data_IF_372954735489
#
_entry.id   IF_372954735489
#
_cell.length_a   1.000
_cell.length_b   1.000
_cell.length_c   1.000
_cell.angle_alpha   90.00
_cell.angle_beta   90.00
_cell.angle_gamma   90.00
#
_symmetry.space_group_name_H-M   'P 1'
#
loop_
_entity.id
_entity.type
_entity.pdbx_description
1 polymer ?
#
# COMPACT_ATOMS: atom_id res chain seq x y z
N UNK A 1 -72.24 -0.90 24.87
CA UNK A 1 -71.78 -0.52 23.51
C UNK A 1 -70.04 0.28 23.54
N UNK A 2 -69.52 -0.55 23.11
CA UNK A 2 -68.11 0.53 22.57
C UNK A 2 -67.13 1.16 23.46
N UNK A 3 -66.20 0.09 24.30
CA UNK A 3 -64.21 0.48 23.96
C UNK A 3 -63.92 1.09 23.08
N UNK A 4 -63.01 1.86 24.38
CA UNK A 4 -62.16 2.79 23.92
C UNK A 4 -60.72 2.04 23.80
N UNK A 5 -60.52 1.22 22.83
CA UNK A 5 -59.03 0.71 23.18
C UNK A 5 -58.06 2.12 23.08
N UNK A 6 -57.20 2.19 24.05
CA UNK A 6 -55.99 3.00 24.22
C UNK A 6 -54.65 2.10 23.42
N UNK A 7 -54.86 2.57 22.12
CA UNK A 7 -53.47 2.18 21.47
C UNK A 7 -51.93 3.02 21.93
N UNK A 8 -51.52 2.38 22.57
CA UNK A 8 -50.15 2.67 22.61
C UNK A 8 -49.67 2.83 21.36
N UNK A 9 -49.07 3.47 21.17
CA UNK A 9 -48.24 4.08 19.54
C UNK A 9 -46.98 3.89 20.59
N UNK A 10 -46.75 2.70 19.98
CA UNK A 10 -44.53 2.36 20.15
C UNK A 10 -44.51 3.36 19.70
N UNK A 11 -43.61 4.07 20.23
CA UNK A 11 -42.35 5.08 19.47
C UNK A 11 -41.52 4.22 18.48
N UNK A 12 -41.48 4.26 17.09
CA UNK A 12 -40.14 3.55 16.63
C UNK A 12 -39.31 4.10 16.41
N UNK A 13 -38.16 3.67 16.83
CA UNK A 13 -36.78 4.26 16.55
C UNK A 13 -36.56 4.75 15.56
N UNK A 14 -36.22 6.35 15.33
CA UNK A 14 -36.38 7.06 14.24
C UNK A 14 -35.32 6.29 13.30
N UNK A 15 -35.46 5.22 12.34
CA UNK A 15 -34.47 5.37 11.31
C UNK A 15 -33.84 6.29 10.67
N UNK A 16 -32.53 6.51 11.07
CA UNK A 16 -31.42 7.66 10.96
C UNK A 16 -31.67 7.17 9.39
N UNK A 17 -31.54 8.93 8.26
CA UNK A 17 -31.71 8.64 6.96
C UNK A 17 -29.99 8.14 6.79
N UNK A 18 -29.78 6.81 6.47
CA UNK A 18 -28.63 6.50 6.12
C UNK A 18 -28.52 7.45 4.85
N UNK A 19 -26.90 8.48 5.21
CA UNK A 19 -26.80 9.12 4.55
C UNK A 19 -25.86 8.80 3.25
N UNK A 20 -27.01 9.22 1.88
CA UNK A 20 -26.58 8.81 0.87
C UNK A 20 -25.07 8.91 0.72
N UNK A 21 -24.46 9.85 1.22
CA UNK A 21 -22.96 10.53 0.95
C UNK A 21 -21.87 9.05 1.36
N UNK A 22 -22.66 8.47 2.91
CA UNK A 22 -21.58 7.36 3.43
C UNK A 22 -21.43 5.96 2.41
N UNK A 23 -22.55 5.83 1.56
CA UNK A 23 -22.70 4.78 0.30
C UNK A 23 -21.90 5.41 -0.71
N UNK A 24 -21.75 6.49 -1.12
CA UNK A 24 -20.75 6.98 -1.81
C UNK A 24 -19.33 7.18 -1.67
N UNK A 25 -18.90 7.08 -0.39
CA UNK A 25 -17.43 6.72 0.46
C UNK A 25 -17.49 5.79 0.45
N UNK A 26 -18.59 4.82 0.49
CA UNK A 26 -17.89 3.39 0.74
C UNK A 26 -17.75 2.71 -0.58
N UNK A 27 -18.31 3.02 -1.45
CA UNK A 27 -18.01 2.80 -3.15
C UNK A 27 -16.37 3.21 -3.62
N UNK A 28 -16.33 4.43 -3.08
CA UNK A 28 -14.96 4.92 -3.73
C UNK A 28 -13.90 4.13 -3.11
N UNK A 29 -13.78 4.19 -1.93
CA UNK A 29 -13.13 3.35 -1.29
C UNK A 29 -13.01 1.76 -1.25
N UNK A 30 -13.90 1.24 -2.12
CA UNK A 30 -14.16 -0.37 -2.23
C UNK A 30 -13.16 -0.43 -3.35
N UNK A 31 -13.63 0.45 -4.98
CA UNK A 31 -12.64 0.66 -5.82
C UNK A 31 -11.37 0.90 -5.69
N UNK A 32 -10.73 1.84 -4.62
CA UNK A 32 -9.38 2.10 -4.59
C UNK A 32 -9.00 1.28 -4.26
N UNK A 33 -9.63 0.11 -2.95
CA UNK A 33 -9.15 -0.73 -2.19
C UNK A 33 -8.80 -2.34 -3.27
N UNK A 34 -9.93 -2.48 -4.11
CA UNK A 34 -9.43 -3.78 -4.82
C UNK A 34 -8.15 -3.06 -5.95
N UNK A 35 -8.40 -2.10 -6.60
CA UNK A 35 -6.87 -1.46 -7.39
C UNK A 35 -5.76 -2.02 -6.71
N UNK A 36 -5.36 -1.28 -5.18
CA UNK A 36 -4.54 -1.73 -4.58
C UNK A 36 -4.51 -3.55 -4.05
N UNK A 37 -5.30 -4.31 -4.44
CA UNK A 37 -5.27 -5.46 -4.30
C UNK A 37 -5.14 -6.22 -5.52
N UNK A 38 -5.89 -6.18 -6.15
CA UNK A 38 -5.53 -7.04 -7.99
C UNK A 38 -4.56 -6.47 -8.80
N UNK A 39 -3.69 -6.06 -8.46
CA UNK A 39 -2.60 -5.32 -9.42
C UNK A 39 -2.48 -3.66 -9.49
N UNK A 40 -1.28 -3.41 -9.41
CA UNK A 40 -1.77 -1.70 -10.35
C UNK A 40 -2.75 -1.29 -11.19
N UNK A 41 -3.05 -2.09 -12.02
CA UNK A 41 -3.75 -2.26 -13.75
C UNK A 41 -4.75 -3.17 -13.55
N UNK A 42 -6.25 -2.53 -14.04
CA UNK A 42 -7.41 -3.96 -13.84
C UNK A 42 -8.18 -3.27 -14.68
N UNK A 43 -8.77 -4.07 -15.74
CA UNK A 43 -9.75 -3.64 -17.15
C UNK A 43 -10.84 -2.99 -16.44
N UNK A 44 -12.20 -2.36 -16.68
CA UNK A 44 -12.89 -1.60 -16.39
C UNK A 44 -13.98 -2.69 -15.92
N UNK A 45 -14.31 -3.53 -16.80
CA UNK A 45 -15.19 -4.82 -16.71
C UNK A 45 -14.74 -5.96 -15.47
N UNK A 46 -13.54 -6.17 -15.36
CA UNK A 46 -13.06 -6.49 -14.04
C UNK A 46 -13.13 -6.20 -12.90
N UNK A 47 -12.78 -4.55 -12.93
CA UNK A 47 -12.88 -3.76 -11.78
C UNK A 47 -14.34 -3.61 -11.24
N UNK A 48 -15.34 -3.70 -12.44
CA UNK A 48 -17.05 -3.53 -11.77
C UNK A 48 -17.38 -5.20 -11.36
N UNK A 49 -16.97 -6.13 -11.59
CA UNK A 49 -17.02 -7.64 -11.05
C UNK A 49 -16.69 -7.46 -9.27
N UNK A 50 -15.22 -7.28 -9.18
CA UNK A 50 -14.67 -7.18 -8.42
C UNK A 50 -15.03 -6.33 -7.03
N UNK A 51 -15.77 -4.98 -7.86
CA UNK A 51 -16.43 -4.01 -6.99
C UNK A 51 -18.03 -4.52 -6.61
N UNK A 52 -18.62 -5.73 -7.73
CA UNK A 52 -19.98 -6.06 -7.33
C UNK A 52 -19.54 -7.06 -5.99
N UNK A 53 -18.40 -7.99 -5.96
CA UNK A 53 -18.37 -9.31 -5.16
C UNK A 53 -17.89 -8.28 -4.46
N UNK A 54 -17.21 -7.50 -3.79
CA UNK A 54 -17.01 -6.98 -2.56
C UNK A 54 -18.20 -6.21 -1.93
N UNK A 55 -19.59 -6.32 -2.58
CA UNK A 55 -20.82 -5.78 -1.78
C UNK A 55 -21.49 -4.22 -2.57
N UNK A 56 -20.66 -3.95 -3.60
CA UNK A 56 -20.54 -2.36 -3.97
C UNK A 56 -22.02 -2.73 -4.89
N UNK A 57 -23.21 -1.84 -5.01
CA UNK A 57 -24.10 -1.54 -5.39
C UNK A 57 -23.97 -1.03 -6.87
N UNK A 58 -24.54 -1.73 -8.10
CA UNK A 58 -24.49 -1.01 -9.05
C UNK A 58 -24.45 0.23 -9.90
N UNK A 59 -25.49 0.81 -9.30
CA UNK A 59 -25.92 2.40 -9.43
C UNK A 59 -24.71 3.14 -8.43
N UNK A 60 -23.68 2.61 -8.13
CA UNK A 60 -22.87 3.59 -7.48
C UNK A 60 -21.54 3.44 -8.25
N UNK A 61 -21.06 2.43 -8.79
CA UNK A 61 -20.04 2.09 -9.86
C UNK A 61 -19.48 3.32 -10.28
N UNK A 62 -20.29 3.88 -11.66
CA UNK A 62 -19.94 4.89 -12.81
C UNK A 62 -19.91 5.93 -11.57
N UNK A 63 -20.81 6.48 -10.82
CA UNK A 63 -20.64 7.70 -9.77
C UNK A 63 -19.53 7.81 -9.40
N UNK A 64 -18.77 6.92 -8.65
CA UNK A 64 -18.00 6.31 -7.94
C UNK A 64 -16.66 6.53 -8.65
N UNK A 65 -16.59 5.92 -9.90
CA UNK A 65 -15.63 5.74 -11.09
C UNK A 65 -15.06 7.33 -11.51
N UNK A 66 -16.50 8.34 -11.88
CA UNK A 66 -16.71 9.38 -12.30
C UNK A 66 -15.90 10.34 -10.88
N UNK A 67 -16.12 10.50 -10.19
CA UNK A 67 -16.17 11.28 -9.17
C UNK A 67 -14.17 11.26 -8.53
N UNK A 68 -13.68 9.86 -8.50
CA UNK A 68 -12.13 9.28 -8.63
C UNK A 68 -11.84 9.93 -9.28
N UNK A 69 -12.08 9.81 -10.80
CA UNK A 69 -11.15 10.52 -11.65
C UNK A 69 -11.81 11.94 -11.78
N UNK A 70 -12.66 12.57 -11.35
CA UNK A 70 -12.40 13.97 -10.92
C UNK A 70 -11.31 14.54 -10.15
N UNK A 71 -11.75 13.42 -8.67
CA UNK A 71 -10.53 14.04 -7.46
C UNK A 71 -9.25 13.79 -7.84
N UNK A 72 -8.78 13.08 -9.49
CA UNK A 72 -7.58 12.51 -9.57
C UNK A 72 -6.97 11.75 -8.90
N UNK A 73 -7.41 10.40 -8.05
CA UNK A 73 -7.02 9.43 -7.21
C UNK A 73 -6.68 8.37 -8.29
N UNK A 74 -7.73 8.27 -9.15
CA UNK A 74 -7.26 7.42 -10.33
C UNK A 74 -7.33 7.89 -11.89
N UNK A 75 -6.56 7.08 -12.52
CA UNK A 75 -6.79 7.35 -13.91
C UNK A 75 -7.02 6.05 -15.11
N UNK A 76 -7.00 6.08 -16.18
CA UNK A 76 -7.77 5.34 -17.29
C UNK A 76 -6.42 5.26 -18.09
N UNK A 77 -5.91 4.26 -18.71
CA UNK A 77 -4.86 4.14 -19.66
C UNK A 77 -5.48 4.14 -21.38
N UNK A 78 -4.46 4.04 -22.53
CA UNK A 78 -5.39 3.84 -23.49
C UNK A 78 -5.84 2.47 -23.98
N UNK A 79 -5.85 1.49 -23.24
CA UNK A 79 -5.84 0.31 -23.25
C UNK A 79 -7.69 0.03 -22.66
N UNK A 80 -7.82 0.82 -21.83
CA UNK A 80 -9.01 1.32 -20.97
C UNK A 80 -8.86 0.31 -19.58
N UNK A 81 -7.68 0.18 -18.79
CA UNK A 81 -7.45 -0.64 -17.95
C UNK A 81 -7.34 0.82 -16.70
N UNK A 82 -8.05 0.90 -15.39
CA UNK A 82 -7.95 1.92 -14.47
C UNK A 82 -6.80 1.42 -13.91
N UNK A 83 -6.14 2.63 -13.01
CA UNK A 83 -4.95 2.76 -11.78
C UNK A 83 -5.12 3.44 -11.11
N UNK A 84 -4.52 3.64 -10.34
CA UNK A 84 -4.44 4.51 -8.84
C UNK A 84 -3.17 5.66 -9.85
N UNK A 85 -3.42 7.00 -9.54
CA UNK A 85 -2.61 7.36 -9.63
C UNK A 85 -0.90 7.81 -9.41
N UNK A 86 -1.29 7.40 -7.85
CA UNK A 86 0.37 6.87 -7.31
C UNK A 86 1.01 5.67 -8.22
N UNK A 87 0.24 4.62 -8.55
CA UNK A 87 0.81 3.44 -9.52
C UNK A 87 1.50 3.77 -10.44
N UNK A 88 0.68 5.35 -11.28
CA UNK A 88 0.90 5.39 -12.50
C UNK A 88 2.30 6.18 -12.60
N UNK A 89 2.40 7.44 -11.99
CA UNK A 89 3.88 7.91 -11.29
C UNK A 89 5.17 6.85 -11.12
N UNK A 90 4.46 5.98 -10.25
CA UNK A 90 5.70 4.92 -10.08
C UNK A 90 6.08 4.07 -11.42
N UNK A 91 4.67 3.77 -11.99
CA UNK A 91 5.36 3.05 -13.45
C UNK A 91 6.01 4.05 -15.01
N UNK A 92 5.53 5.45 -14.48
CA UNK A 92 6.25 6.02 -15.09
C UNK A 92 7.62 6.53 -14.96
N UNK A 93 7.98 6.33 -13.22
CA UNK A 93 9.36 6.71 -13.41
C UNK A 93 10.37 5.35 -13.17
N UNK A 94 9.52 4.25 -13.27
CA UNK A 94 10.98 3.21 -13.35
C UNK A 94 10.92 2.98 -14.99
N UNK A 95 10.11 3.41 -16.13
CA UNK A 95 9.77 3.69 -17.33
C UNK A 95 10.87 4.53 -18.02
N UNK A 96 11.06 5.87 -16.93
CA UNK A 96 12.33 6.75 -17.17
C UNK A 96 13.11 6.47 -17.27
N UNK A 97 14.08 5.46 -16.28
CA UNK A 97 15.44 4.93 -16.39
C UNK A 97 15.74 4.53 -17.43
N UNK A 98 14.67 4.16 -18.84
CA UNK A 98 15.25 3.07 -19.92
C UNK A 98 15.48 4.40 -21.28
N UNK A 99 15.03 5.90 -21.10
CA UNK A 99 14.83 6.52 -22.31
C UNK A 99 15.11 8.00 -22.39
N UNK A 100 17.05 8.62 -22.94
CA UNK A 100 16.83 9.82 -23.00
C UNK A 100 16.17 11.01 -24.26
N UNK A 101 15.74 11.94 -23.42
CA UNK A 101 15.16 13.16 -24.19
C UNK A 101 13.52 12.59 -24.95
N UNK A 102 12.85 13.56 -24.91
CA UNK A 102 12.55 15.08 -24.85
C UNK A 102 10.61 15.01 -25.08
N UNK A 103 10.22 16.01 -24.68
CA UNK A 103 9.31 16.92 -25.48
C UNK A 103 9.01 17.78 -24.05
N UNK A 104 9.67 19.01 -24.81
CA UNK A 104 9.84 20.63 -24.10
C UNK A 104 8.03 21.02 -24.48
N UNK A 105 7.44 21.69 -23.32
CA UNK A 105 6.59 22.63 -23.54
C UNK A 105 6.28 23.10 -22.54
N UNK A 106 7.04 24.59 -21.99
CA UNK A 106 6.34 25.84 -21.16
C UNK A 106 6.76 25.62 -19.57
N UNK A 107 7.59 25.80 -19.07
CA UNK A 107 7.69 26.71 -17.71
C UNK A 107 8.97 27.50 -17.89
N UNK A 108 9.40 28.59 -18.06
CA UNK A 108 10.34 29.28 -17.96
C UNK A 108 10.36 29.92 -16.45
N UNK A 109 10.66 28.94 -15.58
CA UNK A 109 11.28 29.61 -14.11
C UNK A 109 12.94 29.50 -14.20
N UNK A 110 13.66 30.62 -13.57
CA UNK A 110 15.17 30.58 -13.11
C UNK A 110 15.46 30.02 -12.02
N UNK A 111 16.13 29.02 -12.15
CA UNK A 111 16.42 28.26 -11.10
C UNK A 111 18.08 29.14 -10.65
N UNK A 112 17.16 30.17 -9.27
CA UNK A 112 18.19 30.14 -8.36
C UNK A 112 19.06 28.95 -8.13
N UNK A 113 20.33 28.52 -8.43
CA UNK A 113 20.90 27.81 -7.64
C UNK A 113 21.53 28.19 -6.33
N UNK A 114 20.62 27.65 -5.02
CA UNK A 114 20.78 27.81 -3.86
C UNK A 114 21.42 26.64 -3.38
N UNK A 115 22.41 26.72 -3.16
CA UNK A 115 23.74 25.85 -2.63
C UNK A 115 23.71 24.77 -1.26
N UNK A 116 22.29 24.81 -0.89
CA UNK A 116 21.77 24.02 0.13
C UNK A 116 21.23 22.83 0.00
N UNK A 117 20.83 22.17 -1.53
CA UNK A 117 20.18 21.32 -1.75
C UNK A 117 21.44 20.12 -2.20
N UNK A 118 22.47 19.99 -2.27
CA UNK A 118 23.62 18.60 -2.79
C UNK A 118 23.51 17.80 -1.63
N UNK A 119 23.47 18.22 0.00
CA UNK A 119 23.38 17.61 0.85
C UNK A 119 22.45 16.78 1.21
N UNK A 120 21.47 17.03 1.03
CA UNK A 120 20.14 16.43 1.33
C UNK A 120 20.39 15.24 -0.06
N UNK A 121 20.37 15.33 -1.25
CA UNK A 121 20.69 14.49 -2.13
C UNK A 121 21.40 13.38 -1.61
N UNK A 122 23.04 14.05 -1.19
CA UNK A 122 24.02 12.79 -0.62
C UNK A 122 23.29 12.05 0.55
N UNK A 123 22.20 12.84 1.06
CA UNK A 123 21.74 11.68 2.43
C UNK A 123 20.77 10.83 1.68
N UNK A 124 20.05 11.16 0.61
CA UNK A 124 19.10 10.56 0.21
C UNK A 124 19.71 9.24 -0.75
N UNK A 125 21.26 10.08 -1.14
CA UNK A 125 21.78 8.46 -1.95
C UNK A 125 22.48 7.77 -0.98
N UNK A 126 22.89 8.40 0.04
CA UNK A 126 22.87 6.84 1.27
C UNK A 126 22.20 6.32 1.86
N UNK A 127 21.21 6.62 2.07
CA UNK A 127 20.03 6.25 2.81
C UNK A 127 19.63 4.87 1.57
N UNK A 128 20.01 5.27 0.08
CA UNK A 128 19.22 4.33 -1.04
C UNK A 128 20.49 3.02 -0.97
N UNK A 129 21.59 3.46 -1.03
CA UNK A 129 22.74 2.53 -0.74
C UNK A 129 22.71 1.56 0.42
N UNK A 130 22.59 2.12 1.62
CA UNK A 130 22.27 1.14 2.61
C UNK A 130 21.25 0.23 2.83
N UNK A 131 20.27 0.72 2.16
CA UNK A 131 18.94 -0.12 1.93
C UNK A 131 19.48 -1.09 0.66
N UNK A 132 19.72 -0.77 0.06
CA UNK A 132 20.16 -2.03 -1.07
C UNK A 132 21.44 -2.76 -0.91
N UNK A 133 21.64 -2.26 -0.11
CA UNK A 133 23.15 -3.31 0.87
C UNK A 133 22.08 -4.17 1.82
N UNK A 134 21.63 -3.68 2.35
CA UNK A 134 20.87 -4.42 3.52
C UNK A 134 19.76 -5.42 3.07
N UNK A 135 18.96 -5.04 1.93
CA UNK A 135 18.37 -6.01 1.15
C UNK A 135 19.27 -7.27 0.08
N UNK A 136 20.17 -6.89 0.42
CA UNK A 136 21.19 -7.89 -0.62
C UNK A 136 21.44 -8.95 0.55
N UNK A 137 22.12 -8.23 1.40
CA UNK A 137 22.63 -9.07 2.83
C UNK A 137 21.22 -10.08 3.37
N UNK A 138 20.04 -9.60 3.48
CA UNK A 138 18.45 -10.62 3.38
C UNK A 138 18.60 -11.46 2.55
N UNK A 139 18.60 -10.80 1.43
CA UNK A 139 18.17 -11.81 0.31
C UNK A 139 19.16 -13.04 -0.12
N UNK A 140 20.40 -13.09 0.64
CA UNK A 140 21.93 -13.53 0.55
C UNK A 140 21.82 -14.87 1.67
N UNK A 141 21.33 -14.19 3.02
CA UNK A 141 20.69 -14.75 3.89
C UNK A 141 19.14 -15.83 4.43
N UNK A 142 18.34 -14.77 3.73
CA UNK A 142 16.81 -15.77 3.59
C UNK A 142 16.76 -16.25 2.12
N UNK A 143 17.60 -17.62 2.33
CA UNK A 143 16.75 -18.39 1.21
C UNK A 143 17.84 -19.50 0.95
N UNK A 144 19.27 -19.72 1.18
CA UNK A 144 20.25 -20.52 0.69
C UNK A 144 20.24 -21.67 2.22
N UNK A 145 20.10 -23.00 1.85
CA UNK A 145 20.06 -23.86 2.69
C UNK A 145 21.76 -24.02 3.42
N UNK A 146 22.49 -24.19 2.87
CA UNK A 146 23.81 -23.64 2.99
C UNK A 146 24.01 -22.59 4.08
N UNK A 147 23.56 -21.69 3.44
CA UNK A 147 23.66 -20.25 4.65
C UNK A 147 22.96 -20.30 6.10
N UNK A 148 21.80 -20.79 6.16
CA UNK A 148 21.11 -21.67 6.79
C UNK A 148 21.90 -22.78 8.03
N UNK A 149 22.61 -23.49 7.44
CA UNK A 149 23.27 -24.32 8.44
C UNK A 149 24.68 -23.71 8.38
N UNK A 150 25.28 -22.63 7.87
CA UNK A 150 26.36 -22.54 8.41
C UNK A 150 25.84 -21.57 9.34
N UNK A 151 24.78 -20.60 9.10
CA UNK A 151 24.73 -20.14 10.58
C UNK A 151 23.97 -20.40 11.78
N UNK A 152 23.47 -22.03 11.71
CA UNK A 152 23.31 -23.07 12.48
C UNK A 152 24.32 -23.75 13.22
N UNK A 153 25.16 -24.02 12.22
CA UNK A 153 26.76 -24.49 12.96
C UNK A 153 27.31 -23.15 13.69
N UNK A 154 27.54 -21.84 13.33
CA UNK A 154 28.13 -21.10 14.23
C UNK A 154 27.59 -20.73 15.46
N UNK A 155 26.16 -20.77 15.69
CA UNK A 155 25.29 -20.77 16.45
C UNK A 155 25.22 -21.95 17.77
N UNK A 156 25.42 -23.11 17.28
CA UNK A 156 25.46 -24.05 17.70
C UNK A 156 27.30 -24.06 18.40
N UNK A 157 28.16 -23.35 17.98
CA UNK A 157 29.69 -23.57 18.88
C UNK A 157 29.53 -22.33 19.61
N UNK A 158 28.95 -21.15 19.44
CA UNK A 158 28.20 -20.11 20.31
C UNK A 158 27.78 -21.10 21.72
N UNK A 159 26.66 -21.94 21.45
CA UNK A 159 26.01 -22.28 22.96
C UNK A 159 26.85 -23.31 23.29
N UNK A 160 27.57 -24.41 22.70
CA UNK A 160 28.61 -24.77 23.21
C UNK A 160 29.52 -23.90 24.41
N UNK A 161 29.93 -23.38 23.56
CA UNK A 161 30.60 -22.26 24.76
C UNK A 161 30.47 -21.57 25.79
N UNK A 162 29.09 -21.14 25.71
CA UNK A 162 28.38 -20.72 26.99
C UNK A 162 27.87 -21.69 27.43
N UNK A 163 27.68 -23.08 27.66
CA UNK A 163 27.75 -24.50 28.44
C UNK A 163 28.44 -24.80 29.08
N UNK A 164 29.73 -24.28 28.51
CA UNK A 164 31.01 -25.12 29.17
C UNK A 164 31.92 -23.78 29.79
N UNK A 165 31.04 -22.70 29.97
CA UNK A 165 30.91 -21.41 30.43
C UNK A 165 30.15 -21.49 31.52
N UNK A 166 28.88 -21.90 31.99
CA UNK A 166 28.26 -22.17 32.68
C UNK A 166 28.49 -24.02 33.46
N UNK A 167 29.03 -24.77 32.79
CA UNK A 167 29.94 -25.49 33.84
C UNK A 167 30.81 -25.33 35.16
N UNK A 168 31.50 -24.27 34.49
CA UNK A 168 32.69 -23.91 35.08
C UNK A 168 32.28 -23.09 36.48
N UNK A 169 31.18 -22.13 35.65
CA UNK A 169 30.66 -21.55 37.13
C UNK A 169 29.72 -22.26 38.04
N UNK A 170 28.82 -23.12 37.70
CA UNK A 170 28.41 -24.12 38.40
C UNK A 170 29.31 -25.05 39.65
N UNK A 171 30.43 -25.26 38.94
CA UNK A 171 32.04 -26.08 39.66
C UNK A 171 32.10 -24.88 40.54
N UNK A 172 32.22 -23.60 40.36
CA UNK A 172 32.97 -23.03 41.51
C UNK A 172 31.80 -22.61 43.07
N UNK A 173 30.60 -23.16 42.92
CA UNK A 173 29.68 -23.20 43.62
C UNK A 173 29.43 -24.18 44.71
N UNK A 174 30.17 -25.72 43.62
CA UNK A 174 30.17 -27.33 44.31
C UNK A 174 31.52 -27.18 45.26
#
# INVERSE_FOLDING_TARGET
MASTIKLYYYSLPMAYPLNDSGKMDEAKNNIVNILKMEGYKIDSGNLFIAFKEAGGEMSNFKPALDELTDEGKIKSDSDGNIMTVEDFQREKSQESDNVEDLDEDNVEEEIETNDENDNELESIIKLKEETDSWLIDKLKNEGSEEGLKAEVQELRKRVEKLEKVIENMTRVFD
#
